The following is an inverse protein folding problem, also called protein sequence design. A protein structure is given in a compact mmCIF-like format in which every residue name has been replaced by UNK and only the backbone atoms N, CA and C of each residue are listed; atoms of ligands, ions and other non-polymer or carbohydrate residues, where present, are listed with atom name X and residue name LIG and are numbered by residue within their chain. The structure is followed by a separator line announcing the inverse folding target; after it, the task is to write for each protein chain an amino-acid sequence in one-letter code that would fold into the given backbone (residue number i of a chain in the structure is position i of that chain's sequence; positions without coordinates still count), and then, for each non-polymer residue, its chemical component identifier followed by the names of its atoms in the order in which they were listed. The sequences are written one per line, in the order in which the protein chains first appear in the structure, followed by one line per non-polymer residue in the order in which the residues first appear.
data_IF_277174120592
#
_entry.id   IF_277174120592
#
_cell.length_a   1.000
_cell.length_b   1.000
_cell.length_c   1.000
_cell.angle_alpha   90.00
_cell.angle_beta   90.00
_cell.angle_gamma   90.00
#
_symmetry.space_group_name_H-M   'P 1'
#
loop_
_entity.id
_entity.type
_entity.pdbx_description
1 polymer ?
#
# COMPACT_ATOMS: atom_id res chain seq x y z
N UNK A 1 -31.20 -0.74 -24.72
CA UNK A 1 -31.86 -1.49 -24.55
C UNK A 1 -31.65 -2.25 -23.62
N UNK A 2 -31.84 -2.94 -22.17
CA UNK A 2 -31.61 -3.78 -21.37
C UNK A 2 -32.06 -5.17 -21.54
N UNK A 3 -31.18 -6.16 -22.01
CA UNK A 3 -32.21 -7.88 -22.05
C UNK A 3 -32.90 -8.12 -20.96
N UNK A 4 -33.65 -8.34 -20.60
CA UNK A 4 -34.45 -8.95 -19.41
C UNK A 4 -34.66 -10.36 -19.88
N UNK A 5 -34.67 -11.72 -18.58
CA UNK A 5 -34.77 -12.98 -18.94
C UNK A 5 -36.77 -13.29 -18.99
N UNK A 6 -37.00 -14.52 -19.03
CA UNK A 6 -38.36 -14.66 -19.28
C UNK A 6 -39.13 -14.37 -18.02
N UNK A 7 -38.88 -14.24 -16.62
CA UNK A 7 -38.99 -13.83 -16.02
C UNK A 7 -39.10 -12.25 -15.34
N UNK A 8 -38.64 -11.69 -16.50
CA UNK A 8 -38.29 -9.83 -16.38
C UNK A 8 -37.70 -9.53 -15.80
N UNK A 9 -36.40 -10.20 -15.35
CA UNK A 9 -35.21 -9.72 -14.73
C UNK A 9 -33.81 -9.58 -15.76
N UNK A 10 -33.37 -8.30 -15.75
CA UNK A 10 -32.28 -7.95 -16.25
C UNK A 10 -31.22 -9.16 -15.91
N UNK A 11 -31.05 -9.41 -17.27
CA UNK A 11 -29.84 -10.42 -17.92
C UNK A 11 -28.41 -9.36 -18.29
N UNK A 12 -27.76 -10.19 -17.19
CA UNK A 12 -26.47 -9.63 -18.14
C UNK A 12 -25.73 -10.13 -19.10
N UNK A 13 -25.52 -9.76 -20.11
CA UNK A 13 -25.24 -10.66 -21.36
C UNK A 13 -23.34 -10.49 -20.67
N UNK A 14 -23.02 -11.39 -20.78
CA UNK A 14 -21.98 -12.05 -20.78
C UNK A 14 -20.64 -11.13 -21.98
N UNK A 15 -21.11 -10.27 -22.63
CA UNK A 15 -20.22 -9.29 -23.76
C UNK A 15 -19.65 -8.20 -22.63
N UNK A 16 -18.09 -8.62 -22.81
CA UNK A 16 -16.94 -8.10 -21.80
C UNK A 16 -16.99 -8.52 -20.55
N UNK A 17 -16.61 -9.87 -20.13
CA UNK A 17 -15.67 -9.91 -18.99
C UNK A 17 -14.24 -8.76 -19.13
N UNK A 18 -14.28 -7.46 -18.75
CA UNK A 18 -12.73 -6.43 -18.65
C UNK A 18 -11.59 -7.78 -17.72
N UNK A 19 -11.18 -8.22 -18.98
CA UNK A 19 -9.62 -8.79 -18.31
C UNK A 19 -9.26 -7.18 -17.97
N UNK A 20 -9.56 -7.29 -16.39
CA UNK A 20 -8.97 -6.34 -15.56
C UNK A 20 -7.77 -6.69 -15.07
N UNK A 21 -6.62 -6.48 -16.30
CA UNK A 21 -5.02 -6.19 -16.23
C UNK A 21 -4.94 -6.30 -14.58
N UNK A 22 -4.36 -7.02 -13.87
CA UNK A 22 -3.78 -6.60 -12.37
C UNK A 22 -2.42 -6.24 -12.77
N UNK A 23 -2.42 -4.59 -12.93
CA UNK A 23 -0.95 -4.21 -13.25
C UNK A 23 -1.07 -4.19 -11.74
N UNK A 24 0.17 -4.84 -11.50
CA UNK A 24 0.78 -4.81 -9.80
C UNK A 24 0.79 -3.28 -9.69
N UNK A 25 0.51 -3.33 -8.23
CA UNK A 25 1.12 -1.85 -7.53
C UNK A 25 2.36 -1.29 -7.26
N UNK A 26 2.97 -1.03 -8.19
CA UNK A 26 4.50 -1.08 -8.34
C UNK A 26 4.26 0.32 -7.86
N UNK A 27 3.82 1.22 -7.19
CA UNK A 27 3.81 1.87 -5.89
C UNK A 27 5.06 2.03 -5.53
N UNK A 28 6.41 2.60 -5.87
CA UNK A 28 7.50 2.42 -5.05
C UNK A 28 7.12 3.66 -4.34
N UNK A 29 6.79 3.68 -2.78
CA UNK A 29 6.05 4.36 -1.97
C UNK A 29 7.63 5.29 -1.41
N UNK A 30 7.79 6.19 -1.30
CA UNK A 30 9.07 7.33 -0.92
C UNK A 30 9.36 6.58 0.37
N UNK A 31 10.15 6.06 1.15
CA UNK A 31 10.64 5.12 2.06
C UNK A 31 11.77 6.11 3.10
N UNK A 32 11.80 5.92 4.33
CA UNK A 32 13.00 6.46 5.23
C UNK A 32 13.60 5.50 6.09
N UNK A 33 14.95 5.46 6.38
CA UNK A 33 15.23 4.72 7.05
C UNK A 33 15.89 5.26 8.39
N UNK A 34 15.82 4.08 9.57
CA UNK A 34 16.12 5.22 10.79
C UNK A 34 16.79 4.01 11.34
N UNK A 35 18.19 4.63 12.32
CA UNK A 35 18.82 3.76 13.21
C UNK A 35 18.45 4.05 14.88
N UNK A 36 18.80 2.90 15.39
CA UNK A 36 19.03 2.99 17.11
C UNK A 36 19.91 2.41 17.26
N UNK A 37 21.36 2.64 17.93
CA UNK A 37 21.85 1.98 18.45
C UNK A 37 21.68 2.33 19.64
N UNK A 38 21.64 0.91 20.50
CA UNK A 38 21.85 0.22 21.46
C UNK A 38 23.19 -0.02 22.25
N UNK A 39 23.65 -0.17 23.76
CA UNK A 39 25.11 -0.66 23.86
C UNK A 39 25.08 -2.15 23.46
N UNK A 40 24.28 -2.69 23.10
CA UNK A 40 24.60 -4.25 22.56
C UNK A 40 23.70 -4.06 21.30
N UNK A 41 22.92 -3.09 20.45
CA UNK A 41 22.85 -4.02 19.01
C UNK A 41 22.33 -2.46 18.14
N UNK A 42 22.55 -2.94 17.05
CA UNK A 42 22.34 -1.27 15.89
C UNK A 42 20.94 -2.08 15.42
N UNK A 43 19.77 -1.49 15.68
CA UNK A 43 18.62 -2.02 14.83
C UNK A 43 17.99 -0.62 13.87
N UNK A 44 18.08 -1.35 12.79
CA UNK A 44 17.49 -0.65 11.45
C UNK A 44 15.88 -0.55 11.35
N UNK A 45 15.24 0.37 10.72
CA UNK A 45 13.65 0.36 10.31
C UNK A 45 14.15 0.87 9.31
N UNK A 46 12.81 0.30 8.53
CA UNK A 46 12.45 1.25 7.36
C UNK A 46 10.79 1.50 7.16
N UNK A 47 10.38 3.00 7.58
CA UNK A 47 9.47 3.40 7.25
C UNK A 47 8.66 4.41 6.16
N UNK A 48 7.63 3.67 5.48
CA UNK A 48 6.70 5.21 4.63
C UNK A 48 7.21 6.49 5.07
N UNK A 49 7.39 7.55 4.24
CA UNK A 49 7.99 8.99 4.38
C UNK A 49 6.26 9.67 5.18
N UNK A 50 5.39 9.16 4.36
CA UNK A 50 4.01 9.69 5.03
C UNK A 50 3.79 9.21 6.33
N UNK A 51 4.34 8.18 7.07
CA UNK A 51 3.76 7.38 8.23
C UNK A 51 4.02 8.68 9.42
N UNK A 52 2.88 8.44 10.27
CA UNK A 52 2.89 9.55 11.31
C UNK A 52 3.87 8.75 12.03
N UNK A 53 4.51 7.63 12.15
CA UNK A 53 5.35 7.19 13.06
C UNK A 53 6.47 8.18 12.77
N UNK A 54 7.22 8.79 12.07
CA UNK A 54 8.42 9.17 11.48
C UNK A 54 8.53 10.24 12.52
N UNK A 55 7.53 10.96 13.48
CA UNK A 55 7.60 11.33 14.42
C UNK A 55 7.98 11.45 15.75
N UNK A 56 7.51 10.26 16.27
CA UNK A 56 7.68 9.21 17.34
C UNK A 56 8.77 8.82 17.04
N UNK A 57 9.63 8.06 15.88
CA UNK A 57 10.67 7.43 16.14
C UNK A 57 11.85 9.05 16.27
N UNK A 58 11.58 10.02 15.77
CA UNK A 58 12.67 11.04 16.44
C UNK A 58 12.66 11.62 17.58
N UNK A 59 11.29 11.60 18.45
CA UNK A 59 10.98 11.58 19.82
C UNK A 59 12.06 10.77 20.99
N UNK A 60 11.84 9.19 20.41
CA UNK A 60 12.32 8.10 20.87
C UNK A 60 13.69 8.31 20.68
N UNK A 61 14.38 9.44 19.71
CA UNK A 61 15.77 9.10 20.17
C UNK A 61 16.46 8.37 18.47
N UNK A 62 15.42 8.01 17.77
CA UNK A 62 16.39 7.26 16.36
C UNK A 62 16.85 8.07 15.74
N UNK A 63 17.85 8.08 15.01
CA UNK A 63 18.67 8.71 14.18
C UNK A 63 18.02 8.37 12.75
N UNK A 64 17.90 9.31 11.79
CA UNK A 64 17.41 9.04 10.25
C UNK A 64 18.90 9.01 9.40
N UNK A 65 18.73 7.84 8.81
CA UNK A 65 20.04 7.27 8.17
C UNK A 65 20.00 7.59 6.18
N UNK A 66 20.53 8.45 5.52
CA UNK A 66 20.38 8.33 4.22
C UNK A 66 21.27 8.08 3.40
#
# INVERSE_FOLDING_TARGET
MQTLNKNGIPQWLPKHKRKRERKPLNIQLPMRRFALIDDEAEVEVVVPHFSPIVELLKGDGWREIV
#
